data_IF_754761253356
#
_entry.id   IF_754761253356
#
_cell.length_a   1.000
_cell.length_b   1.000
_cell.length_c   1.000
_cell.angle_alpha   90.00
_cell.angle_beta   90.00
_cell.angle_gamma   90.00
#
_symmetry.space_group_name_H-M   'P 1'
#
loop_
_entity.id
_entity.type
_entity.pdbx_description
1 polymer ?
#
# COMPACT_ATOMS: atom_id res chain seq x y z
N UNK A 1 28.25 -12.53 11.45
CA UNK A 1 26.76 -12.86 10.90
C UNK A 1 26.46 -11.99 9.98
N UNK A 2 25.25 -12.56 9.14
CA UNK A 2 24.70 -11.94 8.14
C UNK A 2 24.18 -10.30 8.24
N UNK A 3 24.46 -9.37 7.35
CA UNK A 3 23.97 -8.17 7.11
C UNK A 3 22.63 -8.19 7.40
N UNK A 4 22.12 -7.27 7.94
CA UNK A 4 20.13 -7.79 8.09
C UNK A 4 19.96 -6.42 8.01
N UNK A 5 18.93 -6.04 6.62
CA UNK A 5 18.21 -4.70 7.54
C UNK A 5 16.75 -4.65 7.94
N UNK A 6 16.17 -4.16 8.65
CA UNK A 6 14.46 -4.31 9.19
C UNK A 6 14.75 -5.82 10.19
N UNK A 7 13.79 -6.21 10.29
CA UNK A 7 11.92 -5.12 10.61
C UNK A 7 12.20 -4.32 11.26
N UNK A 8 13.61 -3.58 12.33
CA UNK A 8 13.43 -2.44 13.40
C UNK A 8 13.52 -1.03 12.56
N UNK A 9 13.07 -0.31 12.76
CA UNK A 9 13.21 1.15 12.54
C UNK A 9 13.80 1.89 13.06
N UNK A 10 14.96 2.83 12.96
CA UNK A 10 15.95 3.88 13.93
C UNK A 10 14.37 5.23 13.42
N UNK A 11 13.13 5.11 12.85
CA UNK A 11 12.31 5.91 12.81
C UNK A 11 12.94 7.40 12.62
N UNK A 12 12.87 8.27 12.67
CA UNK A 12 12.75 9.87 12.97
C UNK A 12 13.99 10.46 14.35
N UNK A 13 13.55 9.96 15.56
CA UNK A 13 14.43 10.18 16.68
C UNK A 13 13.83 8.94 17.12
N UNK A 14 15.31 8.26 17.62
CA UNK A 14 16.86 8.97 17.47
C UNK A 14 17.20 8.98 15.58
N UNK A 15 16.82 8.29 15.04
CA UNK A 15 16.79 8.37 13.61
C UNK A 15 18.41 7.75 13.22
N UNK A 16 18.32 8.20 11.92
CA UNK A 16 19.63 8.16 11.50
C UNK A 16 20.94 8.73 12.14
N UNK A 17 22.13 8.04 12.04
CA UNK A 17 23.08 8.86 12.80
C UNK A 17 23.37 10.09 12.30
N UNK A 18 23.05 10.10 10.76
CA UNK A 18 23.53 12.02 9.93
C UNK A 18 22.51 12.57 10.13
N UNK A 19 21.65 12.61 10.92
CA UNK A 19 20.61 13.49 11.28
C UNK A 19 20.52 14.12 12.79
N UNK A 20 21.80 13.82 13.37
CA UNK A 20 22.08 14.59 14.52
C UNK A 20 21.05 14.57 15.25
N UNK A 21 20.20 13.21 16.05
CA UNK A 21 19.18 13.67 16.84
C UNK A 21 19.51 12.34 17.63
N UNK A 22 20.61 11.69 17.82
CA UNK A 22 21.07 10.60 19.18
C UNK A 22 21.57 9.26 18.60
N UNK A 23 21.14 9.01 17.20
CA UNK A 23 21.09 7.66 16.46
C UNK A 23 22.88 7.72 15.85
N UNK A 24 22.67 6.23 16.55
CA UNK A 24 24.24 5.85 16.29
C UNK A 24 24.52 4.63 15.67
N UNK A 25 23.66 3.82 15.02
CA UNK A 25 23.55 2.82 14.40
C UNK A 25 23.55 2.77 12.81
N UNK A 26 24.28 2.16 12.16
CA UNK A 26 23.85 2.56 10.90
C UNK A 26 22.74 1.76 10.26
N UNK A 27 22.09 3.00 9.19
CA UNK A 27 21.30 3.04 8.49
C UNK A 27 21.20 3.00 7.37
N UNK A 28 20.02 2.84 6.33
CA UNK A 28 20.04 2.73 4.75
C UNK A 28 20.13 4.08 4.71
N UNK A 29 19.55 5.38 5.20
CA UNK A 29 19.83 6.64 5.05
C UNK A 29 21.09 6.83 5.35
N UNK A 30 22.03 6.37 6.28
CA UNK A 30 23.76 6.93 6.13
C UNK A 30 23.96 6.28 5.28
N UNK A 31 23.96 4.56 4.81
CA UNK A 31 24.33 4.53 3.50
C UNK A 31 24.27 5.12 2.40
N UNK A 32 23.06 5.64 1.88
CA UNK A 32 23.01 6.62 1.18
C UNK A 32 23.39 7.91 0.80
N UNK A 33 23.97 8.21 2.37
CA UNK A 33 25.10 9.37 2.36
C UNK A 33 26.12 8.93 2.07
N UNK A 34 26.89 7.98 2.57
CA UNK A 34 28.22 7.14 1.99
C UNK A 34 28.26 7.32 1.06
N UNK A 35 27.48 6.65 0.19
CA UNK A 35 27.36 6.25 -1.45
C UNK A 35 27.38 7.71 -2.32
N UNK A 36 26.95 8.76 -2.05
CA UNK A 36 26.65 10.53 -2.58
C UNK A 36 25.28 9.97 -3.16
N UNK A 37 24.35 9.15 -3.17
CA UNK A 37 22.83 8.85 -3.61
C UNK A 37 22.13 9.78 -2.57
N UNK A 38 22.40 10.39 -1.44
CA UNK A 38 22.11 11.83 -0.75
C UNK A 38 22.63 12.89 -1.14
N UNK A 39 22.05 13.85 -0.49
CA UNK A 39 23.48 15.30 -0.61
C UNK A 39 24.02 14.81 1.10
N UNK A 40 25.23 15.26 0.93
CA UNK A 40 25.74 15.15 2.58
C UNK A 40 25.96 16.57 3.11
N UNK A 41 25.13 17.24 2.93
CA UNK A 41 24.93 18.45 3.33
C UNK A 41 23.64 19.37 3.97
N UNK A 42 22.92 19.25 3.34
CA UNK A 42 21.24 18.80 3.42
C UNK A 42 20.36 18.39 2.79
N UNK A 43 19.10 18.49 3.57
CA UNK A 43 17.77 17.84 2.90
C UNK A 43 16.83 18.77 3.09
N UNK A 44 15.25 18.60 2.23
CA UNK A 44 14.50 19.64 2.45
C UNK A 44 14.55 20.97 2.53
N UNK A 45 15.95 20.83 1.13
CA UNK A 45 16.04 22.71 0.68
C UNK A 45 16.63 23.76 1.59
N UNK A 46 17.61 22.51 2.44
CA UNK A 46 18.48 23.37 3.37
C UNK A 46 17.82 23.54 4.89
N UNK A 47 16.75 23.21 4.85
CA UNK A 47 16.02 23.08 6.43
C UNK A 47 16.20 22.00 6.84
N UNK A 48 17.02 20.79 6.76
CA UNK A 48 17.62 19.64 7.62
C UNK A 48 19.27 19.69 7.17
N UNK A 49 20.06 20.01 8.00
CA UNK A 49 21.25 19.89 7.78
C UNK A 49 22.09 18.10 8.41
N UNK A 50 22.69 17.85 7.27
CA UNK A 50 23.59 16.20 7.33
C UNK A 50 24.70 16.25 7.76
N UNK A 51 24.79 15.58 8.61
CA UNK A 51 26.21 15.13 9.45
C UNK A 51 26.89 14.01 8.91
N UNK A 52 27.57 14.21 7.78
CA UNK A 52 28.18 13.00 7.16
C UNK A 52 29.54 12.58 8.05
N UNK A 53 29.84 12.43 8.63
CA UNK A 53 30.79 12.71 9.45
C UNK A 53 30.01 11.62 10.78
N UNK A 54 29.14 11.56 10.93
CA UNK A 54 28.16 10.23 12.19
C UNK A 54 28.05 9.13 11.54
N UNK A 55 27.49 9.78 10.01
CA UNK A 55 27.00 8.36 9.05
C UNK A 55 28.65 7.81 9.21
N UNK A 56 29.75 8.75 8.72
CA UNK A 56 30.77 7.56 8.33
C UNK A 56 31.18 6.57 9.84
N UNK A 57 31.50 7.63 10.99
CA UNK A 57 31.30 6.51 12.05
C UNK A 57 30.83 5.29 12.46
N UNK A 58 29.14 5.71 11.93
CA UNK A 58 28.07 4.35 12.04
C UNK A 58 28.50 3.25 11.24
N UNK A 59 28.75 3.62 9.58
CA UNK A 59 29.11 2.83 9.08
C UNK A 59 30.50 1.93 9.38
N UNK A 60 31.55 2.66 9.90
CA UNK A 60 32.91 2.16 10.18
C UNK A 60 32.60 0.96 10.79
N UNK A 61 32.08 1.42 12.04
CA UNK A 61 31.51 0.48 12.88
C UNK A 61 30.76 -0.65 12.91
N UNK A 62 30.46 -0.60 11.97
CA UNK A 62 29.66 -1.70 10.97
C UNK A 62 30.80 -2.05 10.05
N UNK A 63 31.48 -1.77 9.74
CA UNK A 63 32.34 -2.16 8.53
C UNK A 63 33.90 -3.30 9.50
N UNK A 64 34.05 -2.38 10.03
CA UNK A 64 34.79 -3.33 11.14
C UNK A 64 34.56 -4.69 11.88
N UNK A 65 33.26 -4.79 11.78
CA UNK A 65 32.85 -5.72 12.56
C UNK A 65 32.72 -6.74 11.48
N UNK A 66 32.33 -6.70 10.04
CA UNK A 66 31.96 -6.97 8.49
C UNK A 66 33.40 -7.55 8.03
N UNK A 67 35.00 -6.79 8.43
CA UNK A 67 35.91 -6.80 7.61
C UNK A 67 35.61 -6.51 6.56
N UNK A 68 35.08 -5.68 5.96
CA UNK A 68 34.80 -5.16 4.57
C UNK A 68 34.92 -3.25 4.30
N UNK A 69 35.26 -2.79 3.79
CA UNK A 69 35.30 -1.59 3.35
C UNK A 69 34.24 -0.21 3.76
N UNK A 70 34.51 0.97 4.53
CA UNK A 70 33.01 1.58 4.52
C UNK A 70 32.11 1.72 2.81
N UNK A 71 32.53 2.10 1.87
CA UNK A 71 31.42 2.31 0.78
C UNK A 71 31.03 0.65 0.13
N UNK A 72 31.89 -0.21 0.67
CA UNK A 72 31.28 -1.89 0.49
C UNK A 72 30.51 -2.55 1.44
N UNK A 73 30.42 -1.77 2.92
CA UNK A 73 29.54 -1.83 3.51
C UNK A 73 28.23 -1.21 3.02
N UNK A 74 28.44 -0.30 2.93
CA UNK A 74 27.09 0.89 2.65
C UNK A 74 26.59 0.61 1.54
N UNK A 75 26.76 0.03 0.56
CA UNK A 75 26.54 -0.90 -0.94
C UNK A 75 25.71 -2.03 -0.52
N UNK A 76 26.36 -2.77 0.12
CA UNK A 76 25.69 -3.82 1.11
C UNK A 76 24.56 -3.96 1.49
N UNK A 77 24.55 -2.40 2.27
CA UNK A 77 22.83 -2.04 3.24
C UNK A 77 21.72 -2.27 2.16
N UNK A 78 22.28 -1.23 1.28
CA UNK A 78 21.82 -0.69 0.45
C UNK A 78 20.83 -1.92 -0.94
N UNK A 79 21.91 -2.80 -0.81
CA UNK A 79 21.59 -4.17 -1.65
C UNK A 79 20.68 -5.24 -1.07
N UNK A 80 20.95 -5.59 0.43
CA UNK A 80 19.80 -6.13 1.53
C UNK A 80 18.53 -5.44 1.54
N UNK A 81 18.58 -3.92 0.98
CA UNK A 81 17.23 -3.15 1.40
C UNK A 81 16.29 -3.37 0.35
N UNK A 82 17.16 -3.17 -1.16
CA UNK A 82 16.44 -3.36 -2.50
C UNK A 82 16.09 -5.17 -2.43
N UNK A 83 16.94 -5.77 -1.80
CA UNK A 83 16.78 -7.32 -2.23
C UNK A 83 14.85 -7.58 -1.27
N UNK A 84 15.21 -7.15 -0.13
CA UNK A 84 13.73 -6.87 0.26
C UNK A 84 12.48 -6.30 0.20
N UNK A 85 12.70 -5.18 -0.82
CA UNK A 85 11.60 -4.78 -1.52
C UNK A 85 11.17 -5.27 -2.33
N UNK A 86 12.36 -6.31 -3.09
CA UNK A 86 12.07 -7.27 -4.68
C UNK A 86 11.28 -8.37 -4.23
N UNK A 87 11.84 -9.14 -3.04
CA UNK A 87 10.81 -9.74 -2.04
C UNK A 87 9.28 -9.62 -2.03
N UNK A 88 9.16 -8.51 -1.70
CA UNK A 88 8.04 -7.30 -0.95
C UNK A 88 7.30 -7.45 -2.49
N UNK A 89 7.48 -7.30 -3.66
CA UNK A 89 7.22 -7.37 -5.10
C UNK A 89 6.79 -8.54 -5.57
N UNK A 90 7.60 -9.82 -5.26
CA UNK A 90 7.12 -11.04 -5.70
C UNK A 90 6.21 -11.45 -5.06
N UNK A 91 6.33 -11.38 -4.02
CA UNK A 91 5.01 -11.74 -3.38
C UNK A 91 3.67 -11.42 -3.83
N UNK A 92 3.48 -9.99 -4.18
CA UNK A 92 2.34 -9.62 -4.77
C UNK A 92 2.30 -9.65 -6.04
N UNK A 93 3.37 -10.18 -7.09
CA UNK A 93 3.32 -10.31 -8.18
C UNK A 93 3.07 -12.20 -8.94
N UNK A 94 4.80 -12.03 -8.90
CA UNK A 94 4.96 -13.83 -9.18
C UNK A 94 4.11 -14.84 -8.56
N UNK A 95 3.83 -14.61 -6.84
CA UNK A 95 3.11 -15.81 -6.22
C UNK A 95 1.84 -16.04 -6.79
N UNK A 96 1.28 -14.38 -7.25
CA UNK A 96 -0.32 -14.73 -8.10
C UNK A 96 0.06 -14.58 -9.43
N UNK A 97 1.20 -15.19 -10.26
CA UNK A 97 0.56 -15.37 -11.57
C UNK A 97 1.53 -14.44 -12.55
N UNK A 98 1.74 -13.44 -12.01
CA UNK A 98 2.21 -12.50 -12.99
C UNK A 98 3.50 -11.79 -12.47
N UNK A 99 3.60 -11.79 -13.90
CA UNK A 99 5.62 -11.47 -14.58
C UNK A 99 5.49 -10.42 -14.34
N UNK A 100 6.28 -10.17 -13.07
CA UNK A 100 6.85 -8.13 -13.67
C UNK A 100 7.57 -7.61 -14.30
N UNK A 101 8.06 -8.52 -15.54
CA UNK A 101 9.17 -7.77 -16.77
C UNK A 101 8.06 -6.97 -17.47
N UNK A 102 6.46 -7.67 -17.48
CA UNK A 102 5.91 -7.31 -18.32
C UNK A 102 5.56 -5.48 -17.63
N UNK A 103 5.33 -5.06 -16.37
CA UNK A 103 4.79 -4.05 -16.16
C UNK A 103 6.24 -3.18 -15.70
N UNK A 104 5.55 -1.91 -15.43
CA UNK A 104 6.07 -0.47 -15.22
C UNK A 104 6.38 -0.32 -13.55
N UNK A 105 7.58 -0.08 -13.56
CA UNK A 105 7.68 0.51 -12.37
C UNK A 105 7.57 1.81 -11.65
N UNK A 106 6.52 1.70 -10.84
CA UNK A 106 6.16 3.32 -10.58
C UNK A 106 6.68 3.70 -8.97
N UNK A 107 7.85 4.44 -9.12
CA UNK A 107 8.50 4.88 -7.83
C UNK A 107 7.81 5.74 -6.73
N UNK A 108 7.64 5.97 -5.83
CA UNK A 108 7.31 7.47 -4.69
C UNK A 108 7.77 7.22 -3.39
N UNK A 109 7.37 8.43 -3.08
CA UNK A 109 7.78 8.14 -1.76
C UNK A 109 9.45 8.64 -1.06
N UNK A 110 9.62 8.95 0.04
CA UNK A 110 10.87 9.96 0.23
C UNK A 110 11.82 9.22 -0.50
N UNK A 111 12.02 7.90 0.07
CA UNK A 111 13.15 6.71 -0.46
C UNK A 111 12.99 5.73 -1.83
N UNK A 112 11.75 5.73 -1.85
CA UNK A 112 11.30 5.26 -3.16
C UNK A 112 12.00 4.95 -4.24
N UNK A 113 11.93 6.12 -5.00
CA UNK A 113 13.10 6.56 -6.18
C UNK A 113 14.72 6.07 -6.21
N UNK A 114 15.26 6.20 -5.09
CA UNK A 114 16.33 5.72 -4.69
C UNK A 114 16.95 4.25 -5.12
N UNK A 115 16.06 3.86 -5.00
CA UNK A 115 16.15 1.65 -4.82
C UNK A 115 15.90 1.45 -6.12
N UNK A 116 14.91 2.49 -6.57
CA UNK A 116 14.12 1.76 -7.75
C UNK A 116 14.63 1.28 -9.36
N UNK A 117 15.81 1.94 -9.47
CA UNK A 117 16.72 0.89 -10.35
C UNK A 117 17.25 -0.32 -10.18
N UNK A 118 17.63 -0.72 -9.13
CA UNK A 118 18.35 -1.39 -8.39
C UNK A 118 17.21 -2.66 -8.74
N UNK A 119 16.16 -2.40 -8.28
CA UNK A 119 14.63 -3.16 -7.53
C UNK A 119 14.59 -3.84 -9.07
N UNK A 120 14.49 -2.55 -10.28
CA UNK A 120 13.48 -2.90 -11.72
C UNK A 120 15.08 -3.80 -12.36
N UNK A 121 16.01 -3.66 -12.02
CA UNK A 121 17.47 -4.67 -12.54
C UNK A 121 17.26 -5.87 -12.52
N UNK A 122 16.84 -6.27 -10.95
CA UNK A 122 16.42 -7.69 -10.14
C UNK A 122 15.16 -8.29 -10.46
N UNK A 123 14.15 -7.74 -11.15
CA UNK A 123 12.97 -7.88 -11.63
C UNK A 123 12.76 -8.14 -12.99
N UNK A 124 13.76 -7.39 -13.63
CA UNK A 124 14.12 -7.62 -15.08
C UNK A 124 12.57 -6.27 -15.83
N UNK A 125 12.23 -5.54 -14.96
CA UNK A 125 11.62 -4.16 -15.55
C UNK A 125 12.40 -3.43 -16.28
N UNK A 126 11.88 -2.89 -17.66
CA UNK A 126 12.23 -2.16 -18.28
C UNK A 126 12.29 -0.46 -18.20
N UNK A 127 10.97 -0.45 -17.47
CA UNK A 127 10.70 0.81 -17.38
C UNK A 127 9.97 1.23 -15.74
N UNK A 128 11.10 2.02 -15.69
CA UNK A 128 10.80 3.09 -14.52
C UNK A 128 10.01 4.57 -14.20
N UNK A 129 9.11 4.50 -13.53
CA UNK A 129 8.09 5.83 -13.82
C UNK A 129 8.68 6.70 -12.33
N UNK A 130 9.03 7.84 -12.39
CA UNK A 130 9.26 8.77 -10.98
C UNK A 130 8.03 9.99 -12.09
N UNK A 131 6.95 9.90 -10.67
CA UNK A 131 6.30 11.42 -10.31
C UNK A 131 6.97 12.51 -10.57
N UNK A 132 6.44 13.68 -10.68
CA UNK A 132 6.99 15.31 -10.36
C UNK A 132 7.37 14.77 -9.01
N UNK A 133 6.25 14.59 -8.63
CA UNK A 133 6.34 15.12 -6.46
C UNK A 133 6.63 13.37 -5.83
N UNK A 134 7.03 12.39 -5.99
CA UNK A 134 6.91 11.24 -5.48
C UNK A 134 7.18 11.59 -4.10
N UNK A 135 8.10 12.52 -3.62
CA UNK A 135 7.82 12.34 -1.47
C UNK A 135 6.32 12.76 -1.22
N UNK A 136 5.92 13.80 -1.92
CA UNK A 136 4.48 14.12 -1.68
C UNK A 136 3.81 13.51 -1.90
N UNK A 137 3.59 12.23 -3.47
CA UNK A 137 2.58 11.76 -3.43
C UNK A 137 1.38 11.72 -3.39
N UNK A 138 1.83 10.37 -1.77
CA UNK A 138 0.63 10.04 -0.83
C UNK A 138 -0.53 11.07 -0.50
N UNK A 139 -0.02 12.58 -0.28
CA UNK A 139 -0.34 13.39 0.13
C UNK A 139 -1.03 13.79 -1.33
N UNK A 140 -0.40 14.09 -2.32
CA UNK A 140 -1.78 14.21 -3.46
C UNK A 140 -2.33 13.10 -3.59
N UNK A 141 -2.51 11.92 -3.48
CA UNK A 141 -3.33 10.75 -3.72
C UNK A 141 -4.27 11.28 -2.64
N UNK A 142 -4.42 11.57 -1.32
CA UNK A 142 -5.27 11.29 -0.63
C UNK A 142 -6.14 12.97 -0.68
N UNK A 143 -5.19 14.08 -1.29
CA UNK A 143 -6.69 15.20 -1.24
C UNK A 143 -7.23 14.37 -2.76
N UNK A 144 -7.06 13.85 -3.18
CA UNK A 144 -7.69 13.49 -4.72
C UNK A 144 -8.61 11.92 -4.71
N UNK A 145 -8.76 11.36 -3.28
CA UNK A 145 -9.72 10.65 -2.70
C UNK A 145 -11.04 10.87 -2.18
N UNK A 146 -11.68 9.77 -2.16
CA UNK A 146 -13.26 10.20 -1.99
C UNK A 146 -13.23 10.09 -0.23
N UNK A 147 -14.43 10.45 0.67
CA UNK A 147 -14.41 9.54 2.11
C UNK A 147 -14.67 8.64 1.81
N UNK A 148 -14.32 7.07 2.47
CA UNK A 148 -15.12 6.09 2.47
C UNK A 148 -15.06 5.14 3.80
N UNK A 149 -15.81 4.46 4.05
CA UNK A 149 -16.57 3.82 5.33
C UNK A 149 -16.70 2.34 4.95
N UNK A 150 -16.48 1.03 5.15
CA UNK A 150 -17.10 -0.01 5.44
C UNK A 150 -17.74 -0.61 6.48
N UNK A 151 -18.82 -0.25 6.61
CA UNK A 151 -19.92 -0.89 7.84
C UNK A 151 -20.17 -2.26 7.96
N UNK A 152 -20.24 -3.16 8.75
CA UNK A 152 -20.23 -4.81 8.67
C UNK A 152 -21.25 -4.71 10.40
N UNK A 153 -22.63 -5.70 9.40
CA UNK A 153 -23.18 -6.21 10.30
C UNK A 153 -23.43 -8.24 10.53
N UNK A 154 -22.85 -8.14 11.29
CA UNK A 154 -22.68 -9.86 11.54
C UNK A 154 -23.47 -10.05 11.38
N UNK A 155 -23.94 -11.20 11.28
CA UNK A 155 -25.53 -11.71 11.14
C UNK A 155 -25.52 -13.37 10.61
N UNK A 156 -24.65 -14.23 11.74
CA UNK A 156 -25.11 -15.43 11.78
C UNK A 156 -26.40 -16.22 11.49
N UNK A 157 -26.56 -16.34 10.31
CA UNK A 157 -27.94 -17.24 10.32
C UNK A 157 -28.27 -18.39 9.21
N UNK A 158 -28.63 -19.24 9.33
CA UNK A 158 -29.07 -20.46 8.03
C UNK A 158 -29.98 -19.61 7.02
N UNK A 159 -29.66 -19.97 5.77
CA UNK A 159 -30.18 -19.53 4.79
C UNK A 159 -31.39 -20.20 4.22
N UNK A 160 -32.91 -19.87 5.18
CA UNK A 160 -33.70 -20.89 4.95
C UNK A 160 -35.00 -19.36 4.29
N UNK A 161 -36.25 -20.23 4.87
CA UNK A 161 -37.54 -19.37 3.86
C UNK A 161 -38.02 -17.97 5.07
N UNK A 162 -37.31 -17.73 5.61
CA UNK A 162 -37.31 -16.59 6.52
C UNK A 162 -36.22 -15.77 6.46
N UNK A 163 -35.06 -16.00 6.16
CA UNK A 163 -33.86 -15.15 6.29
C UNK A 163 -34.30 -13.82 5.96
N UNK A 164 -35.12 -13.74 4.83
CA UNK A 164 -35.70 -11.90 4.71
C UNK A 164 -35.79 -11.37 5.68
N UNK A 165 -36.08 -11.94 6.83
CA UNK A 165 -36.77 -10.76 8.02
C UNK A 165 -35.03 -10.83 8.51
N UNK A 166 -33.96 -11.62 8.40
CA UNK A 166 -32.66 -11.11 8.77
C UNK A 166 -32.10 -9.81 8.07
N UNK A 167 -32.07 -10.30 6.55
CA UNK A 167 -31.38 -9.24 6.04
C UNK A 167 -32.11 -7.76 6.16
N UNK A 168 -33.10 -8.15 6.06
CA UNK A 168 -33.95 -6.60 6.28
C UNK A 168 -33.61 -5.97 7.60
N UNK A 169 -33.34 -6.59 8.57
CA UNK A 169 -33.16 -6.07 10.15
C UNK A 169 -31.71 -5.60 10.27
N UNK A 170 -30.94 -6.34 9.11
CA UNK A 170 -29.42 -5.87 9.27
C UNK A 170 -29.06 -4.90 8.38
N UNK A 171 -29.76 -5.14 7.57
CA UNK A 171 -29.98 -3.25 6.32
C UNK A 171 -30.14 -2.74 7.02
N UNK A 172 -31.48 -2.49 7.92
CA UNK A 172 -32.30 -1.26 8.37
C UNK A 172 -31.03 -0.69 9.69
N UNK A 173 -30.13 -1.85 10.52
CA UNK A 173 -29.31 -1.22 10.99
C UNK A 173 -28.63 -0.50 10.39
N UNK A 174 -27.68 -0.86 9.41
CA UNK A 174 -26.26 -0.49 8.50
C UNK A 174 -27.47 0.57 8.18
N UNK A 175 -28.40 0.84 7.41
CA UNK A 175 -28.81 2.24 6.80
C UNK A 175 -28.79 3.37 7.53
N UNK A 176 -29.17 2.88 8.82
CA UNK A 176 -29.09 3.83 10.04
C UNK A 176 -27.82 4.22 10.66
N UNK A 177 -27.04 3.53 10.60
CA UNK A 177 -25.14 3.91 10.79
C UNK A 177 -24.48 4.78 9.43
N UNK A 178 -24.92 4.42 8.47
CA UNK A 178 -24.85 4.59 6.95
C UNK A 178 -25.36 6.49 7.40
N UNK A 179 -26.57 6.61 7.42
CA UNK A 179 -26.90 8.22 7.97
C UNK A 179 -26.33 9.27 8.57
N UNK A 180 -25.86 8.29 9.71
CA UNK A 180 -25.59 8.78 10.81
C UNK A 180 -23.53 9.40 10.46
N UNK A 181 -23.20 8.58 9.60
CA UNK A 181 -21.39 8.96 9.04
C UNK A 181 -21.95 9.84 7.67
N UNK A 182 -22.88 9.56 7.15
CA UNK A 182 -22.57 10.92 6.18
C UNK A 182 -23.39 12.68 6.85
N UNK A 183 -23.67 12.26 7.86
CA UNK A 183 -24.30 13.28 8.53
C UNK A 183 -23.09 13.92 9.43
N UNK A 184 -22.23 13.23 10.03
CA UNK A 184 -21.13 13.26 10.45
C UNK A 184 -19.70 13.91 9.73
N UNK A 185 -20.09 13.27 7.92
CA UNK A 185 -18.75 13.80 7.66
C UNK A 185 -19.26 14.60 6.72
N UNK A 186 -20.96 15.75 6.82
CA UNK A 186 -21.08 16.85 6.25
C UNK A 186 -21.29 16.12 4.27
N UNK A 187 -21.47 14.88 3.88
CA UNK A 187 -21.99 14.92 2.72
C UNK A 187 -23.13 14.65 2.31
N UNK A 188 -23.09 16.04 1.22
CA UNK A 188 -24.12 16.16 0.63
C UNK A 188 -24.88 15.05 -0.24
N UNK A 189 -26.20 14.74 0.18
CA UNK A 189 -27.01 13.56 -0.49
C UNK A 189 -26.81 13.27 -1.82
N UNK A 190 -26.55 13.92 -2.61
CA UNK A 190 -26.17 13.97 -4.12
C UNK A 190 -25.03 13.41 -4.42
N UNK A 191 -23.97 13.16 -3.68
CA UNK A 191 -22.04 13.26 -3.62
C UNK A 191 -22.58 12.10 -3.09
N UNK A 192 -23.49 10.99 -1.58
CA UNK A 192 -23.27 9.76 -1.34
C UNK A 192 -23.36 8.59 -1.99
N UNK A 193 -22.81 7.81 -1.94
CA UNK A 193 -22.56 6.34 -2.60
C UNK A 193 -22.95 5.42 -1.74
N UNK A 194 -23.67 4.07 -2.18
CA UNK A 194 -23.79 3.01 -1.51
C UNK A 194 -23.25 1.85 -1.96
N UNK A 195 -22.84 0.65 -1.82
CA UNK A 195 -22.74 -0.40 -2.03
C UNK A 195 -22.75 -1.21 -1.40
N UNK A 196 -24.04 -1.98 -1.42
CA UNK A 196 -24.64 -3.15 -0.56
C UNK A 196 -24.14 -4.94 -0.68
N UNK A 197 -22.88 -5.61 -0.10
CA UNK A 197 -23.07 -7.18 -0.16
C UNK A 197 -23.65 -8.00 0.90
N UNK A 198 -24.12 -8.61 0.82
CA UNK A 198 -24.30 -10.07 2.16
C UNK A 198 -22.96 -10.95 1.65
N UNK A 199 -22.25 -11.56 3.40
CA UNK A 199 -21.41 -12.62 3.19
C UNK A 199 -21.86 -13.87 3.68
N UNK A 200 -22.14 -15.16 2.38
CA UNK A 200 -22.79 -15.80 1.95
C UNK A 200 -21.84 -17.11 2.08
N UNK A 201 -21.49 -18.17 3.10
CA UNK A 201 -20.93 -19.41 2.66
C UNK A 201 -21.73 -20.70 2.72
N UNK A 202 -21.15 -21.62 2.02
CA UNK A 202 -21.70 -23.13 2.62
C UNK A 202 -21.37 -23.18 4.07
N UNK A 203 -22.58 -24.01 4.78
CA UNK A 203 -22.67 -24.49 6.07
C UNK A 203 -21.38 -25.60 6.30
N UNK A 204 -20.72 -25.03 7.18
CA UNK A 204 -19.59 -25.85 7.43
C UNK A 204 -17.50 -25.14 6.71
N UNK A 205 -17.89 -24.10 5.93
CA UNK A 205 -17.05 -23.56 5.07
C UNK A 205 -16.74 -22.35 6.48
N UNK A 206 -14.90 -22.46 6.03
CA UNK A 206 -14.25 -21.41 6.61
C UNK A 206 -14.22 -20.43 5.99
N UNK A 207 -14.33 -20.03 4.47
CA UNK A 207 -14.72 -18.45 3.86
C UNK A 207 -15.46 -18.14 2.94
N UNK A 208 -15.94 -16.98 3.34
CA UNK A 208 -17.44 -16.72 2.71
C UNK A 208 -16.82 -16.01 1.25
N UNK A 209 -18.34 -15.40 0.77
CA UNK A 209 -18.05 -15.32 -0.51
C UNK A 209 -19.06 -13.43 -0.40
N UNK A 210 -18.62 -12.21 -0.88
CA UNK A 210 -19.63 -10.99 -0.60
C UNK A 210 -19.83 -11.05 -2.41
N UNK A 211 -21.54 -11.20 -1.52
CA UNK A 211 -22.56 -11.24 -2.89
C UNK A 211 -23.18 -9.77 -3.09
N UNK A 212 -22.83 -8.99 -4.01
CA UNK A 212 -23.59 -7.66 -4.07
C UNK A 212 -25.39 -7.56 -4.69
N UNK A 213 -25.41 -6.90 -3.96
CA UNK A 213 -27.52 -6.67 -3.92
C UNK A 213 -27.38 -5.18 -4.15
N UNK A 214 -28.85 -5.10 -5.05
CA UNK A 214 -29.76 -3.81 -5.04
C UNK A 214 -30.87 -3.51 -4.46
N UNK A 215 -31.10 -4.38 -3.89
CA UNK A 215 -32.90 -4.82 -3.76
C UNK A 215 -32.76 -3.61 -1.81
N UNK A 216 -34.20 -2.51 -2.07
CA UNK A 216 -34.20 -1.78 -0.82
C UNK A 216 -34.75 -2.50 -0.22
N UNK A 217 -35.46 -3.82 0.13
CA UNK A 217 -36.26 -4.57 1.06
C UNK A 217 -36.64 -5.95 0.68
N UNK A 218 -35.50 -6.85 1.26
CA UNK A 218 -35.90 -8.08 1.02
C UNK A 218 -37.06 -8.63 0.89
N UNK A 219 -37.77 -9.94 0.30
CA UNK A 219 -38.78 -10.66 0.51
C UNK A 219 -38.08 -12.55 -0.09
N UNK A 220 -39.33 -13.25 -0.26
CA UNK A 220 -39.07 -14.47 -0.08
C UNK A 220 -37.91 -14.65 -1.53
N UNK A 221 -38.56 -14.15 -2.96
CA UNK A 221 -38.25 -14.15 -3.78
C UNK A 221 -36.78 -13.26 -4.11
N UNK A 222 -36.30 -12.71 -3.81
CA UNK A 222 -35.65 -11.66 -3.33
C UNK A 222 -34.44 -12.11 -2.77
N UNK A 223 -34.40 -12.88 -1.59
CA UNK A 223 -33.55 -13.58 -1.05
C UNK A 223 -33.45 -14.78 -1.91
N UNK A 224 -34.19 -15.79 -2.34
CA UNK A 224 -33.81 -16.61 -3.14
C UNK A 224 -32.87 -16.42 -4.58
N UNK A 225 -33.13 -15.26 -4.85
CA UNK A 225 -32.39 -14.70 -5.90
C UNK A 225 -30.78 -14.08 -5.82
N UNK A 226 -30.72 -13.75 -4.12
CA UNK A 226 -29.26 -13.72 -3.87
C UNK A 226 -29.11 -14.87 -3.56
N UNK A 227 -29.25 -15.53 -3.05
CA UNK A 227 -28.54 -17.35 -3.03
C UNK A 227 -28.55 -17.60 -4.48
N UNK A 228 -29.39 -17.49 -5.44
CA UNK A 228 -28.75 -17.96 -6.78
C UNK A 228 -27.14 -17.38 -7.44
N UNK A 229 -27.11 -16.16 -7.24
CA UNK A 229 -26.00 -15.27 -7.26
C UNK A 229 -24.88 -15.72 -6.50
N UNK A 230 -25.24 -16.52 -5.15
CA UNK A 230 -23.88 -16.67 -4.42
C UNK A 230 -23.48 -18.14 -4.80
N UNK A 231 -24.44 -19.16 -5.92
CA UNK A 231 -23.87 -20.37 -5.89
C UNK A 231 -23.57 -20.29 -7.19
N UNK A 232 -23.70 -19.12 -8.56
CA UNK A 232 -22.66 -18.92 -9.14
C UNK A 232 -21.66 -18.26 -8.77
N UNK A 233 -21.58 -17.43 -7.74
CA UNK A 233 -19.98 -16.83 -7.67
C UNK A 233 -19.17 -18.02 -7.08
N UNK A 234 -19.80 -18.90 -6.19
CA UNK A 234 -19.13 -19.89 -6.40
C UNK A 234 -18.57 -20.94 -7.37
N UNK A 235 -19.33 -20.56 -8.02
CA UNK A 235 -19.01 -21.40 -9.49
C UNK A 235 -18.02 -21.23 -10.13
N UNK A 236 -17.81 -19.70 -10.02
CA UNK A 236 -16.50 -18.52 -10.86
C UNK A 236 -15.53 -19.02 -9.78
N UNK A 237 -15.57 -19.30 -8.73
CA UNK A 237 -14.88 -18.75 -7.65
C UNK A 237 -13.65 -20.19 -7.34
N UNK A 238 -14.49 -21.36 -7.36
CA UNK A 238 -14.05 -22.21 -6.87
C UNK A 238 -14.25 -23.67 -7.54
N UNK A 239 -14.55 -23.86 -8.93
CA UNK A 239 -14.83 -24.15 -9.99
C UNK A 239 -16.07 -25.36 -10.01
N UNK A 240 -17.12 -24.98 -8.87
CA UNK A 240 -18.61 -25.66 -8.62
C UNK A 240 -19.84 -25.07 -7.70
N UNK A 241 -20.58 -25.41 -7.52
CA UNK A 241 -21.65 -25.32 -6.66
C UNK A 241 -22.73 -25.99 -5.83
N UNK A 242 -23.21 -26.01 -5.19
CA UNK A 242 -23.86 -27.19 -4.31
C UNK A 242 -24.97 -26.59 -4.30
N UNK A 243 -26.38 -26.17 -5.02
CA UNK A 243 -27.97 -25.70 -4.70
C UNK A 243 -28.32 -26.79 -3.55
N UNK A 244 -28.04 -27.70 -3.15
CA UNK A 244 -28.34 -28.68 -2.45
C UNK A 244 -28.31 -28.48 -1.14
N UNK A 245 -26.71 -27.71 -1.06
CA UNK A 245 -26.21 -27.87 0.87
C UNK A 245 -27.07 -25.96 1.26
N UNK A 246 -27.09 -26.59 2.64
CA UNK A 246 -27.67 -25.56 2.94
C UNK A 246 -25.91 -23.94 3.01
N UNK A 247 -27.01 -23.14 3.10
CA UNK A 247 -25.78 -21.97 3.13
C UNK A 247 -26.22 -21.19 4.49
N UNK A 248 -25.13 -20.59 4.92
CA UNK A 248 -25.31 -19.73 6.19
C UNK A 248 -25.29 -18.09 5.71
N UNK A 249 -25.60 -17.56 6.09
CA UNK A 249 -25.36 -15.61 6.38
C UNK A 249 -24.37 -15.02 6.92
N UNK A 250 -22.98 -14.68 6.72
CA UNK A 250 -22.27 -14.59 7.67
C UNK A 250 -22.20 -12.86 8.41
N UNK A 251 -22.68 -12.28 7.45
CA UNK A 251 -23.23 -11.21 7.51
C UNK A 251 -23.27 -10.08 6.47
N UNK A 252 -24.18 -8.49 6.56
CA UNK A 252 -24.34 -7.94 5.33
C UNK A 252 -23.46 -6.59 6.04
N UNK A 253 -22.62 -6.16 4.45
CA UNK A 253 -21.83 -4.94 4.46
C UNK A 253 -22.35 -4.45 3.47
N UNK A 254 -22.24 -2.59 3.90
CA UNK A 254 -22.21 -1.76 3.21
C UNK A 254 -20.99 -0.70 2.80
N UNK A 255 -20.67 -0.47 1.64
CA UNK A 255 -19.11 0.50 1.71
C UNK A 255 -19.85 1.68 1.46
N UNK A 256 -19.75 2.77 2.11
CA UNK A 256 -19.94 4.05 2.05
C UNK A 256 -19.06 4.67 1.23
N UNK A 257 -19.37 5.96 0.21
CA UNK A 257 -18.51 7.14 -0.10
C UNK A 257 -19.15 7.78 -0.47
N UNK A 258 -18.52 9.15 0.37
CA UNK A 258 -18.78 10.55 0.45
C UNK A 258 -17.99 11.19 -1.14
N UNK A 259 -18.32 11.46 -2.34
CA UNK A 259 -17.37 11.39 -3.62
C UNK A 259 -17.42 13.46 -3.07
N UNK A 260 -16.05 13.58 -3.08
CA UNK A 260 -15.58 14.83 -2.51
C UNK A 260 -14.94 15.79 -4.15
N UNK A 261 -15.21 16.82 -4.51
CA UNK A 261 -14.21 17.67 -4.82
C UNK A 261 -13.32 17.34 -5.28
N UNK A 262 -12.39 17.04 -6.45
CA UNK A 262 -11.29 17.15 -6.83
C UNK A 262 -10.37 18.33 -6.90
N UNK A 263 -9.27 18.56 -6.45
CA UNK A 263 -8.39 19.65 -6.81
C UNK A 263 -8.17 19.62 -8.59
N UNK A 264 -8.00 20.28 -9.13
CA UNK A 264 -7.26 20.27 -10.55
C UNK A 264 -5.86 19.87 -10.62
N UNK A 265 -5.84 18.53 -10.96
CA UNK A 265 -4.58 17.80 -11.38
C UNK A 265 -3.11 19.32 -12.10
N UNK A 266 -2.59 19.80 -11.31
CA UNK A 266 -1.72 20.95 -12.09
C UNK A 266 -0.79 20.00 -13.41
N UNK A 267 -1.16 21.08 -14.44
CA UNK A 267 -0.45 20.80 -15.83
C UNK A 267 1.26 20.89 -15.72
N UNK A 268 1.90 19.94 -15.19
CA UNK A 268 3.35 19.94 -15.47
C UNK A 268 3.91 20.58 -16.59
N UNK A 269 4.22 22.01 -16.54
CA UNK A 269 5.05 22.89 -17.40
C UNK A 269 6.49 22.25 -17.81
N UNK A 270 5.71 21.51 -19.18
CA UNK A 270 7.45 21.04 -20.09
C UNK A 270 8.44 22.02 -20.40
N UNK A 271 9.61 22.32 -18.68
CA UNK A 271 10.37 23.11 -18.59
C UNK A 271 11.46 22.78 -19.69
N UNK A 272 11.85 23.93 -20.63
CA UNK A 272 12.53 24.63 -21.59
C UNK A 272 14.06 24.51 -20.62
N UNK A 273 14.88 23.28 -20.75
CA UNK A 273 16.60 23.56 -20.46
C UNK A 273 16.38 23.31 -19.10
N UNK A 274 16.31 22.57 -18.16
CA UNK A 274 16.89 21.71 -16.67
C UNK A 274 18.48 22.09 -17.33
N UNK A 275 18.99 23.28 -16.33
CA UNK A 275 20.42 23.51 -15.92
C UNK A 275 20.71 22.93 -14.87
N UNK A 276 22.04 22.29 -14.92
CA UNK A 276 22.95 21.82 -14.02
C UNK A 276 23.06 22.90 -12.76
N UNK A 277 22.92 22.57 -12.01
CA UNK A 277 22.99 23.19 -10.56
C UNK A 277 24.54 22.55 -9.91
N UNK A 278 24.69 21.50 -9.87
CA UNK A 278 25.97 20.78 -9.59
C UNK A 278 26.16 19.52 -9.71
N UNK A 279 27.35 19.13 -9.51
CA UNK A 279 27.72 17.05 -9.59
C UNK A 279 27.82 17.05 -8.27
N UNK A 280 28.24 15.68 -7.76
CA UNK A 280 28.74 14.61 -7.47
C UNK A 280 29.08 13.61 -7.06
N UNK A 281 30.22 12.81 -6.72
CA UNK A 281 30.46 11.54 -7.06
C UNK A 281 29.31 10.54 -6.49
N UNK A 282 28.70 9.17 -7.21
CA UNK A 282 27.88 8.43 -6.71
C UNK A 282 28.98 6.66 -6.55
N UNK A 283 28.82 6.11 -5.77
CA UNK A 283 29.81 5.00 -5.64
C UNK A 283 28.48 4.21 -5.95
N UNK A 284 28.70 3.19 -6.92
CA UNK A 284 28.06 2.11 -7.44
C UNK A 284 28.91 0.37 -7.31
N UNK A 285 29.75 0.44 -6.54
CA UNK A 285 30.76 -0.71 -6.44
C UNK A 285 31.87 -0.85 -7.09
N UNK A 286 32.65 -1.79 -7.74
CA UNK A 286 33.93 -1.33 -8.22
C UNK A 286 34.28 -0.29 -9.57
N UNK A 287 32.95 0.73 -9.69
CA UNK A 287 32.82 1.95 -10.29
C UNK A 287 32.18 2.95 -9.98
N UNK A 288 33.50 4.16 -9.79
CA UNK A 288 32.68 5.53 -9.27
C UNK A 288 32.11 6.41 -10.42
N UNK A 289 31.32 6.89 -10.55
CA UNK A 289 31.04 8.07 -11.75
C UNK A 289 30.43 9.23 -10.87
#
# INVERSE_FOLDING_TARGET
GLLKVGPESAGAVPGPACYNKGGVEATVTDANVILGRLPDTSLLDGRMDIRRDLAEEAIDNLAEKLSMSREDTALGIVQVASSVIVKAIRAISVERGHDPSKFSLFAFGGAGPLHAIDVAKDLGIKKVFIPPNPGILCAEGLLGSDLVADLIQPSLAVFDQNIFEVLNAAKSNLSMRANDWFAAESVDVKDQRQTWSADLRYAGQNFELAINFKNDQFNRDTALALRTEFDKAHEVAYGYSQSNEPVELVGMRVKLAGILSKPPIPKTKTGSGLKSIGSRNVYFGKNMW
#
